data_IF_152325695933
#
_entry.id   IF_152325695933
#
_cell.length_a   1.000
_cell.length_b   1.000
_cell.length_c   1.000
_cell.angle_alpha   90.00
_cell.angle_beta   90.00
_cell.angle_gamma   90.00
#
_symmetry.space_group_name_H-M   'P 1'
#
loop_
_entity.id
_entity.type
_entity.pdbx_description
1 polymer ?
#
# COMPACT_ATOMS: atom_id res chain seq x y z
N UNK A 1 22.11 -2.80 -16.21
CA UNK A 1 20.99 -2.68 -15.34
C UNK A 1 19.48 -3.36 -16.18
N UNK A 2 18.86 -3.21 -15.11
CA UNK A 2 17.49 -4.54 -15.60
C UNK A 2 16.12 -3.64 -15.35
N UNK A 3 16.02 -3.48 -16.42
CA UNK A 3 14.64 -2.13 -16.72
C UNK A 3 13.02 -2.80 -16.30
N UNK A 4 13.33 -4.08 -16.06
CA UNK A 4 12.36 -4.85 -15.37
C UNK A 4 12.13 -4.97 -14.06
N UNK A 5 12.66 -4.17 -13.02
CA UNK A 5 13.01 -4.48 -11.71
C UNK A 5 11.57 -4.24 -10.87
N UNK A 6 11.84 -4.72 -9.72
CA UNK A 6 10.66 -4.74 -9.10
C UNK A 6 9.78 -2.96 -8.66
N UNK A 7 11.25 -1.96 -8.78
CA UNK A 7 10.96 -0.46 -8.40
C UNK A 7 10.48 0.01 -9.70
N UNK A 8 10.57 -0.78 -10.87
CA UNK A 8 10.14 0.44 -12.12
C UNK A 8 8.42 0.04 -12.35
N UNK A 9 8.33 -1.42 -11.77
CA UNK A 9 6.68 -1.50 -11.89
C UNK A 9 5.98 -1.25 -10.76
N UNK A 10 6.60 -0.73 -9.95
CA UNK A 10 6.11 -0.02 -8.50
C UNK A 10 5.82 1.52 -9.19
N UNK A 11 7.05 1.84 -9.94
CA UNK A 11 6.69 3.39 -10.11
C UNK A 11 5.38 3.92 -11.29
N UNK A 12 5.64 2.60 -12.35
CA UNK A 12 4.48 2.88 -13.47
C UNK A 12 3.20 2.28 -12.10
N UNK A 13 2.71 1.59 -12.16
CA UNK A 13 1.59 1.36 -11.15
C UNK A 13 1.21 2.42 -10.18
N UNK A 14 2.23 2.94 -9.44
CA UNK A 14 1.88 4.53 -9.13
C UNK A 14 0.87 5.68 -9.85
N UNK A 15 1.87 5.74 -10.92
CA UNK A 15 1.88 6.77 -12.29
C UNK A 15 0.05 6.01 -12.99
N UNK A 16 -0.01 5.25 -13.17
CA UNK A 16 -1.07 4.48 -13.47
C UNK A 16 -2.57 5.04 -12.61
N UNK A 17 -2.30 4.79 -11.13
CA UNK A 17 -3.07 4.80 -10.13
C UNK A 17 -3.84 6.64 -10.56
N UNK A 18 -2.92 7.44 -10.55
CA UNK A 18 -2.84 8.87 -11.25
C UNK A 18 -3.54 9.25 -12.09
N UNK A 19 -3.92 7.89 -13.26
CA UNK A 19 -4.52 8.45 -14.34
C UNK A 19 -6.24 7.83 -14.21
N UNK A 20 -5.86 6.84 -12.53
CA UNK A 20 -7.19 6.15 -12.95
C UNK A 20 -7.22 4.86 -13.80
N UNK A 21 -6.49 4.17 -14.00
CA UNK A 21 -6.37 2.93 -14.43
C UNK A 21 -6.00 2.30 -13.76
N UNK A 22 -6.59 2.00 -12.71
CA UNK A 22 -6.69 0.61 -11.14
C UNK A 22 -6.41 -0.48 -11.86
N UNK A 23 -7.17 -1.20 -12.78
CA UNK A 23 -6.69 -2.64 -12.87
C UNK A 23 -5.23 -2.76 -13.66
N UNK A 24 -4.64 -1.77 -14.62
CA UNK A 24 -3.69 -1.31 -14.86
C UNK A 24 -2.81 -1.40 -13.59
N UNK A 25 -2.96 -0.74 -12.97
CA UNK A 25 -1.94 -0.63 -11.95
C UNK A 25 -1.82 -1.86 -10.88
N UNK A 26 -2.74 -2.35 -10.59
CA UNK A 26 -2.93 -3.45 -9.75
C UNK A 26 -2.23 -4.50 -10.27
N UNK A 27 -2.41 -4.76 -12.01
CA UNK A 27 -1.00 -5.50 -12.53
C UNK A 27 -0.07 -5.50 -12.29
N UNK A 28 0.39 -3.92 -12.47
CA UNK A 28 2.07 -3.72 -12.50
C UNK A 28 2.45 -3.96 -10.76
N UNK A 29 1.78 -3.91 -9.75
CA UNK A 29 2.11 -4.33 -8.52
C UNK A 29 2.22 -5.67 -8.53
N UNK A 30 1.15 -6.44 -8.91
CA UNK A 30 1.45 -7.77 -8.80
C UNK A 30 2.85 -8.38 -9.52
N UNK A 31 2.99 -7.68 -10.85
CA UNK A 31 4.35 -7.82 -11.40
C UNK A 31 5.68 -7.57 -10.06
N UNK A 32 5.40 -6.28 -9.48
CA UNK A 32 6.52 -6.00 -8.86
C UNK A 32 6.38 -7.28 -7.37
N UNK A 33 5.54 -7.15 -6.94
CA UNK A 33 5.33 -8.55 -5.84
C UNK A 33 6.03 -9.81 -6.49
N UNK A 34 5.49 -10.49 -7.45
CA UNK A 34 6.01 -11.33 -8.16
C UNK A 34 7.64 -11.75 -8.45
N UNK A 35 8.01 -10.33 -8.36
CA UNK A 35 9.59 -10.30 -8.64
C UNK A 35 10.45 -10.25 -7.23
N UNK A 36 9.82 -9.62 -6.01
CA UNK A 36 10.31 -9.71 -5.17
C UNK A 36 9.27 -9.34 -4.17
N UNK A 37 9.27 -11.19 -3.48
CA UNK A 37 8.16 -11.66 -2.68
C UNK A 37 7.97 -10.42 -1.47
N UNK A 38 9.08 -10.22 -0.89
CA UNK A 38 8.80 -8.89 0.38
C UNK A 38 8.93 -7.23 -0.09
N UNK A 39 8.41 -7.35 -1.01
CA UNK A 39 8.50 -5.45 -1.00
C UNK A 39 6.93 -4.76 -0.68
N UNK A 40 7.33 -4.72 0.33
CA UNK A 40 6.24 -4.49 1.07
C UNK A 40 5.42 -3.35 0.69
N UNK A 41 6.12 -2.25 0.20
CA UNK A 41 5.48 -1.43 -0.78
C UNK A 41 4.66 -1.66 -1.66
N UNK A 42 5.31 -2.68 -2.36
CA UNK A 42 4.34 -3.22 -3.55
C UNK A 42 2.80 -3.35 -3.20
N UNK A 43 2.86 -4.48 -2.20
CA UNK A 43 1.59 -4.91 -1.35
C UNK A 43 0.99 -3.93 -1.03
N UNK A 44 1.60 -2.98 0.10
CA UNK A 44 0.48 -1.52 0.34
C UNK A 44 -0.25 -0.72 -1.24
N UNK A 45 0.69 -0.38 -1.65
CA UNK A 45 0.26 0.16 -3.05
C UNK A 45 -0.96 -0.61 -4.07
N UNK A 46 -0.70 -1.97 -4.01
CA UNK A 46 -1.53 -2.50 -4.47
C UNK A 46 -2.85 -2.52 -3.84
N UNK A 47 -2.67 -2.63 -2.52
CA UNK A 47 -4.15 -2.63 -1.63
C UNK A 47 -4.82 -1.56 -1.69
N UNK A 48 -3.95 -0.35 -1.72
CA UNK A 48 -4.74 1.10 -2.36
C UNK A 48 -5.44 1.00 -3.36
N UNK A 49 -4.62 0.55 -4.63
CA UNK A 49 -5.10 0.30 -5.86
C UNK A 49 -6.81 -0.17 -5.55
N UNK A 50 -6.35 -1.56 -5.12
CA UNK A 50 -7.63 -2.35 -5.18
C UNK A 50 -9.13 -1.38 -4.34
N UNK A 51 -8.35 -1.04 -3.29
CA UNK A 51 -9.31 -0.38 -2.38
C UNK A 51 -10.15 0.76 -3.11
N UNK A 52 -9.63 1.38 -3.73
CA UNK A 52 -9.97 2.62 -5.16
C UNK A 52 -10.80 2.08 -5.97
N UNK A 53 -10.55 0.67 -6.55
CA UNK A 53 -11.35 -0.11 -7.38
C UNK A 53 -12.70 -0.64 -7.24
N UNK A 54 -12.95 -0.61 -5.64
CA UNK A 54 -14.49 -1.27 -5.10
C UNK A 54 -13.72 -2.95 -4.68
N UNK A 55 -12.38 -2.88 -4.63
CA UNK A 55 -12.43 -5.05 -3.82
C UNK A 55 -11.45 -4.39 -2.49
N UNK A 56 -12.54 -3.96 -1.35
CA UNK A 56 -12.31 -4.23 -0.17
C UNK A 56 -11.50 -5.14 0.31
N UNK A 57 -11.81 -6.30 0.52
CA UNK A 57 -11.60 -7.50 0.63
C UNK A 57 -9.89 -7.95 0.02
N UNK A 58 -9.61 -7.53 -1.27
CA UNK A 58 -8.31 -7.97 -1.79
C UNK A 58 -7.22 -6.79 -1.10
N UNK A 59 -8.19 -5.63 -0.49
CA UNK A 59 -6.92 -4.38 -0.40
C UNK A 59 -7.02 -4.64 1.15
N UNK A 60 -7.40 -5.43 2.62
CA UNK A 60 -7.25 -5.42 3.43
C UNK A 60 -5.99 -6.74 3.51
N UNK A 61 -6.18 -7.71 2.59
CA UNK A 61 -5.14 -8.68 2.72
C UNK A 61 -4.00 -8.15 1.93
N UNK A 62 -3.84 -7.50 1.27
CA UNK A 62 -2.71 -6.53 0.74
C UNK A 62 -1.83 -5.98 1.96
N UNK A 63 -2.90 -4.84 2.38
CA UNK A 63 -2.52 -4.14 3.23
C UNK A 63 -1.88 -5.09 4.57
N UNK A 64 -2.90 -5.97 5.02
CA UNK A 64 -1.98 -6.97 5.69
C UNK A 64 -0.84 -7.55 5.89
N UNK A 65 -0.78 -7.85 4.27
CA UNK A 65 0.53 -8.78 3.96
C UNK A 65 1.68 -7.36 3.95
N UNK A 66 1.97 -6.66 3.40
CA UNK A 66 2.77 -5.19 3.50
C UNK A 66 2.85 -4.96 5.03
N UNK A 67 1.73 -5.06 5.87
CA UNK A 67 2.69 -4.46 7.80
C UNK A 67 3.16 -5.93 7.95
N UNK A 68 2.95 -7.11 7.66
CA UNK A 68 4.00 -7.93 7.88
C UNK A 68 5.17 -8.03 7.86
N UNK A 69 5.36 -8.00 6.35
CA UNK A 69 6.84 -7.72 5.95
C UNK A 69 7.39 -6.41 6.42
N UNK A 70 6.92 -5.15 7.01
CA UNK A 70 7.27 -4.02 7.09
C UNK A 70 6.23 -3.48 7.87
N UNK A 71 6.69 -4.17 9.54
CA UNK A 71 5.77 -3.35 10.63
C UNK A 71 6.11 -1.53 10.66
N UNK A 72 7.24 -1.45 10.11
CA UNK A 72 7.76 0.42 10.86
C UNK A 72 6.74 1.34 9.85
N UNK A 73 6.15 0.82 8.39
CA UNK A 73 5.39 1.68 7.60
C UNK A 73 4.22 2.26 8.05
N UNK A 74 3.61 1.16 9.15
CA UNK A 74 2.62 1.61 9.73
C UNK A 74 2.65 2.00 11.07
N UNK A 75 4.35 1.98 11.59
CA UNK A 75 3.70 2.63 12.57
C UNK A 75 4.18 4.46 12.23
N UNK A 76 5.17 4.83 11.09
CA UNK A 76 5.01 5.88 10.35
C UNK A 76 3.99 6.10 10.06
N UNK A 77 3.16 5.39 9.70
CA UNK A 77 1.50 6.06 8.90
C UNK A 77 0.65 7.06 9.81
N UNK A 78 0.20 5.89 11.02
CA UNK A 78 -0.06 5.75 12.02
C UNK A 78 0.34 7.55 13.48
N UNK A 79 2.00 7.45 13.19
CA UNK A 79 2.30 8.76 13.21
C UNK A 79 1.87 10.22 13.33
N UNK A 80 1.43 9.61 11.60
CA UNK A 80 0.91 11.12 10.82
C UNK A 80 -0.42 11.31 11.30
N UNK A 81 -1.42 10.31 11.58
CA UNK A 81 -2.24 10.45 12.20
C UNK A 81 -3.13 10.26 13.03
N UNK A 82 -2.10 9.21 14.11
CA UNK A 82 -2.68 8.69 15.32
C UNK A 82 -2.83 9.68 16.46
N UNK A 83 -1.91 10.63 16.17
CA UNK A 83 -1.71 11.29 17.26
C UNK A 83 -2.88 12.61 17.47
N UNK A 84 -3.06 11.66 17.04
CA UNK A 84 -4.00 12.33 17.48
C UNK A 84 -4.44 12.04 18.34
N UNK A 85 -4.30 11.82 18.79
CA UNK A 85 -4.77 11.31 19.25
C UNK A 85 -5.09 10.93 19.44
N UNK A 86 -5.04 10.86 19.78
CA UNK A 86 -5.52 10.50 19.70
C UNK A 86 -5.99 10.11 20.20
N UNK A 87 -5.92 10.46 20.17
CA UNK A 87 -5.87 9.69 19.61
C UNK A 87 -6.50 9.65 20.51
N UNK A 88 -6.22 9.80 20.11
CA UNK A 88 -6.57 9.55 19.93
C UNK A 88 -6.72 9.15 20.23
N UNK A 89 -7.11 8.97 20.72
CA UNK A 89 -7.66 9.11 20.71
C UNK A 89 -8.39 9.06 21.23
N UNK A 90 -7.94 9.19 21.46
CA UNK A 90 -7.88 9.40 21.49
C UNK A 90 -8.18 9.84 21.87
N UNK A 91 -8.36 10.23 22.56
CA UNK A 91 -8.80 10.12 22.52
C UNK A 91 -9.78 10.40 22.59
N UNK A 92 -9.82 9.68 22.48
CA UNK A 92 -9.79 10.29 22.02
C UNK A 92 -11.02 10.71 23.28
N UNK A 93 -11.09 10.54 23.62
CA UNK A 93 -11.38 10.42 24.47
C UNK A 93 -10.56 11.15 24.64
N UNK A 94 -10.44 11.10 24.87
CA UNK A 94 -10.01 12.08 25.22
C UNK A 94 -9.94 11.87 25.51
N UNK A 95 -9.79 11.63 25.98
CA UNK A 95 -10.05 11.72 26.09
C UNK A 95 -9.53 11.65 26.16
#
# INVERSE_FOLDING_TARGET
MNPFNEQAFLYLGQLYITQNKLAEAIELFTEATELNPNFAEAYHERGRAKLLNGDKEGSAEDMKKGLELNPKEIQNFNGQYGNQPGGSTGNILGL
#
